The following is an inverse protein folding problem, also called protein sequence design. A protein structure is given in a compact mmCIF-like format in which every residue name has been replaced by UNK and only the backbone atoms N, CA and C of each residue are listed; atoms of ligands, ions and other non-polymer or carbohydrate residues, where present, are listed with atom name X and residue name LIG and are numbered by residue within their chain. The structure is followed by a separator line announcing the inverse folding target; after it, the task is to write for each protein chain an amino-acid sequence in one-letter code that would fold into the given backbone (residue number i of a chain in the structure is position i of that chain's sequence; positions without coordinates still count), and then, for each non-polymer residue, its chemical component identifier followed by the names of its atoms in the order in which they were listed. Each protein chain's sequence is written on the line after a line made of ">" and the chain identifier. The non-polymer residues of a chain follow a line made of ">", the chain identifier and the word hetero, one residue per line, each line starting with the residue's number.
data_IF_675941514454
#
_entry.id   IF_675941514454
#
_cell.length_a   1.000
_cell.length_b   1.000
_cell.length_c   1.000
_cell.angle_alpha   90.00
_cell.angle_beta   90.00
_cell.angle_gamma   90.00
#
_symmetry.space_group_name_H-M   'P 1'
#
loop_
_entity.id
_entity.type
_entity.pdbx_description
1 polymer ?
#
# COMPACT_ATOMS: atom_id res chain seq x y z
N UNK A 1 44.81 -35.40 -48.13
CA UNK A 1 45.66 -34.28 -48.41
C UNK A 1 45.13 -32.98 -49.38
N UNK A 2 44.77 -32.02 -48.87
CA UNK A 2 44.31 -30.55 -49.32
C UNK A 2 45.92 -29.70 -49.35
N UNK A 3 46.34 -29.40 -50.51
CA UNK A 3 47.51 -28.48 -50.63
C UNK A 3 47.21 -27.31 -50.23
N UNK A 4 47.75 -26.71 -49.20
CA UNK A 4 47.35 -25.34 -48.84
C UNK A 4 48.64 -24.51 -50.03
N UNK A 5 47.38 -23.91 -50.82
CA UNK A 5 48.40 -23.04 -52.07
C UNK A 5 48.56 -21.99 -51.16
N UNK A 6 50.03 -21.68 -50.63
CA UNK A 6 50.49 -20.59 -50.69
C UNK A 6 50.74 -19.58 -51.71
N UNK A 7 50.07 -18.73 -51.65
CA UNK A 7 50.31 -17.28 -52.87
C UNK A 7 51.10 -15.92 -52.14
N UNK A 8 52.19 -16.19 -52.92
CA UNK A 8 53.20 -15.16 -52.41
C UNK A 8 52.91 -13.91 -53.60
N UNK A 9 52.82 -12.65 -52.58
CA UNK A 9 52.65 -11.56 -53.90
C UNK A 9 54.15 -10.62 -54.54
N UNK A 10 54.98 -10.96 -53.66
CA UNK A 10 56.67 -10.99 -54.24
C UNK A 10 57.55 -12.06 -54.09
N UNK A 11 58.70 -11.44 -54.77
CA UNK A 11 59.81 -12.61 -54.75
C UNK A 11 60.33 -12.64 -53.32
N UNK A 12 60.42 -11.76 -53.14
CA UNK A 12 60.95 -11.27 -51.31
C UNK A 12 59.94 -12.50 -50.07
N UNK A 13 59.21 -12.67 -50.43
CA UNK A 13 58.29 -13.25 -49.51
C UNK A 13 58.79 -15.07 -49.70
N UNK A 14 59.36 -15.70 -50.32
CA UNK A 14 59.83 -16.92 -50.69
C UNK A 14 60.91 -17.26 -49.46
N UNK A 15 61.46 -16.14 -48.86
CA UNK A 15 62.51 -16.39 -47.50
C UNK A 15 61.86 -16.09 -46.30
N UNK A 16 60.92 -17.16 -45.53
CA UNK A 16 60.12 -16.62 -44.54
C UNK A 16 60.77 -16.17 -43.10
N UNK A 17 62.09 -15.84 -43.49
CA UNK A 17 62.83 -15.31 -41.99
C UNK A 17 63.38 -14.05 -42.17
N UNK A 18 63.00 -13.04 -43.70
CA UNK A 18 63.47 -11.88 -43.50
C UNK A 18 63.06 -10.90 -42.92
N UNK A 19 63.77 -10.38 -41.56
CA UNK A 19 63.05 -9.40 -40.50
C UNK A 19 62.12 -8.30 -41.02
N UNK A 20 62.32 -8.16 -42.25
CA UNK A 20 61.85 -6.44 -42.62
C UNK A 20 60.36 -7.06 -43.47
N UNK A 21 60.28 -8.73 -43.81
CA UNK A 21 58.92 -8.63 -44.43
C UNK A 21 57.93 -9.08 -43.20
N UNK A 22 58.24 -9.93 -42.26
CA UNK A 22 57.89 -10.14 -40.95
C UNK A 22 57.33 -9.11 -40.38
N UNK A 23 57.76 -7.24 -40.13
CA UNK A 23 57.85 -6.77 -39.98
C UNK A 23 56.61 -5.92 -40.78
N UNK A 24 56.87 -6.10 -42.06
CA UNK A 24 55.38 -5.30 -42.62
C UNK A 24 54.31 -6.08 -42.63
N UNK A 25 54.30 -7.35 -42.13
CA UNK A 25 53.25 -8.69 -41.99
C UNK A 25 52.61 -8.15 -40.71
N UNK A 26 53.18 -7.94 -40.09
CA UNK A 26 52.79 -7.42 -38.40
C UNK A 26 52.51 -5.87 -37.93
N UNK A 27 52.55 -5.01 -38.48
CA UNK A 27 52.51 -3.84 -38.85
C UNK A 27 51.28 -3.85 -40.50
N UNK A 28 50.48 -3.58 -39.71
CA UNK A 28 49.39 -3.49 -41.23
C UNK A 28 49.31 -1.21 -41.36
N UNK A 29 50.07 -0.82 -41.02
CA UNK A 29 50.67 0.52 -41.02
C UNK A 29 51.21 0.81 -40.78
N UNK A 30 52.18 1.48 -41.65
CA UNK A 30 53.34 1.88 -42.55
C UNK A 30 54.11 2.66 -41.08
N UNK A 31 53.36 3.69 -40.42
CA UNK A 31 53.61 3.94 -39.28
C UNK A 31 52.56 4.16 -38.00
N UNK A 32 53.21 4.24 -36.90
CA UNK A 32 52.25 4.22 -35.21
C UNK A 32 51.50 5.41 -35.66
N UNK A 33 50.70 5.22 -35.37
CA UNK A 33 49.32 6.03 -35.47
C UNK A 33 49.52 7.08 -34.22
N UNK A 34 49.22 8.41 -34.44
CA UNK A 34 49.75 9.00 -32.95
C UNK A 34 48.40 9.46 -31.91
N UNK A 35 48.09 8.43 -31.35
CA UNK A 35 47.07 8.36 -31.01
C UNK A 35 46.59 9.04 -29.34
N UNK A 36 47.46 9.11 -28.72
CA UNK A 36 47.95 9.83 -27.54
C UNK A 36 47.75 11.54 -27.64
N UNK A 37 48.60 11.63 -29.21
CA UNK A 37 48.71 13.66 -28.79
C UNK A 37 47.22 13.68 -29.76
N UNK A 38 46.50 13.14 -29.94
CA UNK A 38 45.20 13.69 -31.03
C UNK A 38 44.30 13.61 -29.46
N UNK A 39 44.02 12.34 -29.09
CA UNK A 39 43.20 12.43 -28.01
C UNK A 39 43.32 13.30 -27.08
N UNK A 40 44.09 13.66 -26.32
CA UNK A 40 44.43 14.56 -25.41
C UNK A 40 44.64 15.89 -25.10
N UNK A 41 44.59 16.71 -26.47
CA UNK A 41 44.18 17.80 -26.17
C UNK A 41 43.15 18.43 -27.51
N UNK A 42 42.59 19.39 -26.84
CA UNK A 42 41.17 19.58 -27.62
C UNK A 42 41.48 20.58 -27.89
N UNK A 43 42.51 21.52 -28.31
CA UNK A 43 43.16 22.73 -29.45
C UNK A 43 44.02 22.76 -30.59
N UNK A 44 44.61 21.12 -30.78
CA UNK A 44 45.11 20.06 -31.64
C UNK A 44 43.84 19.54 -32.62
N UNK A 45 42.70 19.48 -32.55
CA UNK A 45 41.76 18.91 -33.17
C UNK A 45 41.12 20.18 -34.04
N UNK A 46 41.19 21.38 -33.65
CA UNK A 46 40.25 22.39 -34.36
C UNK A 46 41.15 23.08 -35.14
N UNK A 47 42.46 22.82 -34.93
CA UNK A 47 43.69 23.35 -36.34
C UNK A 47 44.14 22.29 -37.24
N UNK A 48 43.37 21.09 -37.52
CA UNK A 48 44.27 20.15 -38.54
C UNK A 48 43.42 20.04 -39.66
N UNK A 49 43.78 20.60 -40.80
CA UNK A 49 43.13 19.85 -41.87
C UNK A 49 43.71 18.79 -42.25
N UNK A 50 42.35 17.87 -42.17
CA UNK A 50 43.03 16.41 -42.28
C UNK A 50 42.65 15.92 -44.23
N UNK A 51 43.41 15.23 -44.89
CA UNK A 51 43.50 14.60 -45.82
C UNK A 51 42.01 13.68 -45.90
N UNK A 52 41.28 13.68 -46.95
CA UNK A 52 40.16 12.05 -47.01
C UNK A 52 40.80 10.83 -46.86
N UNK A 53 41.66 10.70 -46.48
CA UNK A 53 42.54 9.46 -46.76
C UNK A 53 42.63 9.31 -45.23
N UNK A 54 43.08 9.90 -44.34
CA UNK A 54 43.45 10.48 -43.12
C UNK A 54 41.84 10.52 -42.42
N UNK A 55 40.97 10.93 -43.00
CA UNK A 55 39.98 10.92 -42.29
C UNK A 55 38.93 9.31 -42.44
N UNK A 56 38.82 9.11 -43.01
CA UNK A 56 38.44 7.63 -43.30
C UNK A 56 39.38 6.79 -42.42
N UNK A 57 40.51 6.78 -42.15
CA UNK A 57 41.20 5.73 -41.22
C UNK A 57 40.72 6.20 -40.12
N UNK A 58 40.66 7.53 -39.65
CA UNK A 58 39.87 7.90 -38.55
C UNK A 58 38.45 7.53 -38.17
N UNK A 59 37.38 7.70 -38.90
CA UNK A 59 36.07 7.12 -38.96
C UNK A 59 36.33 5.89 -38.78
N UNK A 60 36.99 4.82 -39.70
CA UNK A 60 37.03 3.71 -39.46
C UNK A 60 37.53 2.94 -38.29
N UNK A 61 38.52 3.54 -37.55
CA UNK A 61 38.84 3.44 -36.65
C UNK A 61 38.14 3.35 -35.25
N UNK A 62 37.59 4.86 -35.27
CA UNK A 62 36.20 5.21 -34.48
C UNK A 62 35.46 4.20 -34.20
N UNK A 63 34.53 4.26 -35.56
CA UNK A 63 33.80 3.56 -35.78
C UNK A 63 33.98 1.69 -35.06
N UNK A 64 35.18 1.06 -35.45
CA UNK A 64 35.70 -0.07 -34.84
C UNK A 64 35.77 -0.36 -33.38
N UNK A 65 36.31 0.74 -32.73
CA UNK A 65 36.68 0.62 -31.33
C UNK A 65 35.57 1.13 -30.37
N UNK A 66 34.64 1.85 -31.01
CA UNK A 66 33.11 2.24 -30.94
C UNK A 66 32.55 0.86 -30.84
N UNK A 67 32.66 0.04 -31.27
CA UNK A 67 31.72 -1.53 -31.97
C UNK A 67 32.48 -2.11 -30.45
N UNK A 68 33.92 -2.32 -30.48
CA UNK A 68 34.63 -2.90 -29.44
C UNK A 68 34.13 -2.93 -28.64
N UNK A 69 33.97 -1.14 -27.41
CA UNK A 69 33.50 -1.24 -26.49
C UNK A 69 31.99 -1.38 -26.36
N UNK A 70 31.37 -1.19 -27.41
CA UNK A 70 29.65 -1.30 -27.31
C UNK A 70 29.65 -3.40 -27.38
N UNK A 71 30.35 -3.95 -27.80
CA UNK A 71 30.40 -5.35 -27.48
C UNK A 71 31.23 -5.45 -25.97
N UNK A 72 31.09 -5.24 -24.84
CA UNK A 72 31.88 -5.31 -23.24
C UNK A 72 30.56 -5.18 -22.66
N UNK A 73 29.95 -6.20 -22.38
CA UNK A 73 28.41 -6.22 -21.33
C UNK A 73 29.13 -5.26 -20.21
N UNK A 74 28.28 -4.97 -18.77
CA UNK A 74 28.73 -4.52 -17.89
C UNK A 74 29.07 -5.26 -16.87
N UNK A 75 30.08 -5.11 -16.53
CA UNK A 75 30.78 -6.33 -15.14
C UNK A 75 29.44 -6.32 -14.00
N UNK A 76 28.93 -7.60 -13.92
CA UNK A 76 27.87 -7.45 -12.90
C UNK A 76 28.35 -8.22 -11.96
N UNK A 77 28.97 -7.30 -10.37
CA UNK A 77 29.15 -8.31 -9.29
C UNK A 77 28.06 -8.68 -8.33
N UNK A 78 28.10 -9.95 -8.04
CA UNK A 78 26.97 -10.45 -7.18
C UNK A 78 28.50 -10.78 -5.57
N UNK A 79 27.68 -9.83 -4.51
CA UNK A 79 28.75 -9.85 -2.99
C UNK A 79 27.34 -10.90 -2.39
N UNK A 80 28.18 -12.14 -2.10
CA UNK A 80 28.04 -12.65 -0.66
C UNK A 80 27.40 -12.35 0.46
N UNK A 81 26.70 -13.03 1.51
CA UNK A 81 26.60 -12.58 2.93
C UNK A 81 28.35 -12.57 3.76
N UNK A 82 28.34 -12.03 4.35
CA UNK A 82 29.96 -11.88 5.16
C UNK A 82 29.63 -13.05 6.65
N UNK A 83 28.55 -12.80 7.10
CA UNK A 83 27.56 -13.63 7.86
C UNK A 83 26.29 -13.82 7.15
N UNK A 84 26.17 -14.95 7.07
CA UNK A 84 24.96 -15.88 6.42
C UNK A 84 24.00 -16.00 7.27
N UNK A 85 22.43 -15.48 7.56
CA UNK A 85 21.51 -15.57 8.32
C UNK A 85 21.01 -17.42 8.53
N UNK A 86 20.80 -18.30 9.39
CA UNK A 86 20.66 -19.45 9.22
C UNK A 86 19.26 -19.94 8.14
N UNK A 87 18.58 -18.65 8.67
CA UNK A 87 16.74 -18.42 7.80
C UNK A 87 17.12 -17.79 6.42
N UNK A 88 18.05 -17.51 5.93
CA UNK A 88 18.22 -17.10 4.85
C UNK A 88 18.94 -17.99 3.99
N UNK A 89 17.97 -18.40 2.61
CA UNK A 89 18.67 -19.21 1.70
C UNK A 89 18.79 -18.01 0.46
N UNK A 90 19.61 -17.89 0.05
CA UNK A 90 19.29 -16.71 -1.01
C UNK A 90 18.60 -17.40 -2.85
N UNK A 91 17.96 -16.63 -3.04
CA UNK A 91 16.80 -17.76 -3.88
C UNK A 91 15.75 -18.34 -3.73
N UNK A 92 15.38 -17.85 -2.39
CA UNK A 92 13.82 -18.88 -1.74
C UNK A 92 13.67 -17.33 -1.03
N UNK A 93 12.22 -17.21 -1.33
CA UNK A 93 11.40 -16.37 -0.91
C UNK A 93 10.95 -16.84 0.60
N UNK A 94 11.34 -16.14 2.09
CA UNK A 94 10.59 -16.19 3.07
C UNK A 94 9.04 -15.81 3.33
N UNK A 95 8.28 -16.03 4.58
CA UNK A 95 7.15 -15.61 4.54
C UNK A 95 7.27 -15.07 6.09
N UNK A 96 7.02 -13.91 6.60
CA UNK A 96 6.63 -13.58 7.54
C UNK A 96 5.33 -13.25 8.34
N UNK A 97 4.52 -13.65 8.94
CA UNK A 97 3.38 -13.10 9.53
C UNK A 97 3.62 -12.28 10.75
N UNK A 98 2.65 -10.92 10.20
CA UNK A 98 2.63 -9.84 10.27
C UNK A 98 1.00 -9.20 10.28
N UNK A 99 1.06 -7.58 11.07
CA UNK A 99 -0.08 -7.14 11.08
C UNK A 99 0.20 -5.93 10.75
N UNK A 100 -1.02 -5.19 9.49
CA UNK A 100 -0.84 -3.72 9.67
C UNK A 100 -2.26 -2.97 10.42
N UNK A 101 -1.63 -2.31 10.97
CA UNK A 101 -2.70 -1.01 11.86
C UNK A 101 -2.31 0.33 11.46
N UNK A 102 -2.54 0.85 10.66
CA UNK A 102 -1.92 2.59 10.25
C UNK A 102 -3.23 3.22 10.30
N UNK A 103 -4.40 3.01 11.61
CA UNK A 103 -5.60 3.85 11.89
C UNK A 103 -6.39 4.07 11.22
N UNK A 104 -6.67 3.37 9.84
CA UNK A 104 -7.87 3.21 9.06
C UNK A 104 -7.83 1.93 8.79
N UNK A 105 -6.86 0.75 7.76
CA UNK A 105 -6.91 0.34 7.42
C UNK A 105 -6.41 -0.74 8.48
N UNK A 106 -6.68 -2.00 9.01
CA UNK A 106 -6.22 -2.74 9.69
C UNK A 106 -6.34 -4.79 8.71
N UNK A 107 -5.31 -5.44 8.71
CA UNK A 107 -5.70 -6.66 8.17
C UNK A 107 -4.30 -7.55 8.83
N UNK A 108 -4.71 -9.06 9.07
CA UNK A 108 -3.59 -10.06 8.86
C UNK A 108 -2.82 -9.91 8.09
N UNK A 109 -1.50 -10.16 7.72
CA UNK A 109 -0.87 -10.56 6.53
C UNK A 109 0.07 -11.29 6.56
N UNK A 110 0.73 -11.98 5.62
CA UNK A 110 1.90 -12.41 5.27
C UNK A 110 3.48 -12.26 4.60
N UNK A 111 4.08 -11.20 5.06
CA UNK A 111 4.81 -10.61 4.18
C UNK A 111 5.72 -11.69 3.40
N UNK A 112 5.89 -11.70 2.22
CA UNK A 112 6.99 -11.86 1.46
C UNK A 112 8.07 -11.41 1.08
N UNK A 113 9.42 -11.67 2.01
CA UNK A 113 10.75 -11.73 1.94
C UNK A 113 11.72 -11.81 0.58
N UNK A 114 12.56 -10.93 -0.26
CA UNK A 114 13.80 -11.50 -0.55
C UNK A 114 14.79 -11.18 -0.04
N UNK A 115 15.82 -12.16 0.88
CA UNK A 115 17.05 -12.07 1.09
C UNK A 115 16.61 -11.19 2.92
N UNK A 116 15.22 -10.98 3.32
CA UNK A 116 15.50 -9.84 4.23
C UNK A 116 14.46 -8.61 3.71
N UNK A 117 14.27 -8.87 2.54
CA UNK A 117 14.01 -7.38 1.69
C UNK A 117 12.25 -7.76 1.57
N UNK A 118 10.90 -6.98 2.15
CA UNK A 118 9.50 -7.47 1.61
C UNK A 118 9.51 -6.52 0.51
N UNK A 119 8.98 -7.74 -0.12
CA UNK A 119 8.81 -7.75 -1.42
C UNK A 119 6.97 -7.71 -2.23
N UNK A 120 6.27 -8.45 -1.22
CA UNK A 120 4.95 -8.59 -1.37
C UNK A 120 3.97 -8.38 -0.62
N UNK A 121 3.00 -7.75 0.12
CA UNK A 121 1.78 -8.31 1.03
C UNK A 121 1.02 -9.24 0.56
N UNK A 122 0.71 -10.20 1.37
CA UNK A 122 -0.28 -10.85 0.89
C UNK A 122 -1.44 -11.69 2.34
N UNK A 123 -2.33 -11.83 2.04
CA UNK A 123 -3.80 -11.56 3.02
C UNK A 123 -3.02 -13.24 4.23
N UNK A 124 -3.44 -13.27 5.08
CA UNK A 124 -2.85 -14.06 6.10
C UNK A 124 -4.66 -14.82 6.74
N UNK A 125 -4.86 -15.99 5.30
CA UNK A 125 -6.56 -16.53 5.72
C UNK A 125 -6.01 -17.83 7.13
N UNK A 126 -5.22 -17.89 7.64
CA UNK A 126 -4.84 -18.88 8.54
C UNK A 126 -5.47 -18.23 9.94
N UNK A 127 -5.30 -17.06 9.36
CA UNK A 127 -5.61 -15.76 11.05
C UNK A 127 -7.23 -15.76 11.38
N UNK A 128 -7.91 -15.53 12.41
CA UNK A 128 -8.70 -15.75 12.58
C UNK A 128 -9.90 -14.45 12.49
N UNK A 129 -8.98 -13.13 12.40
CA UNK A 129 -9.59 -12.02 12.39
C UNK A 129 -8.85 -11.02 11.25
N UNK A 130 -9.27 -10.27 10.36
CA UNK A 130 -9.11 -9.27 9.79
C UNK A 130 -8.20 -10.35 8.59
N UNK A 131 -8.59 -11.36 8.52
CA UNK A 131 -7.61 -12.32 7.05
C UNK A 131 -7.72 -11.75 5.52
N UNK A 132 -8.41 -10.65 5.29
CA UNK A 132 -8.43 -10.38 4.35
C UNK A 132 -7.93 -8.75 4.29
N UNK A 133 -6.61 -8.86 2.97
CA UNK A 133 -6.02 -7.44 2.96
C UNK A 133 -6.59 -6.78 1.87
N UNK A 134 -7.09 -5.56 1.86
CA UNK A 134 -7.88 -4.68 1.20
C UNK A 134 -6.49 -4.17 -0.28
N UNK A 135 -7.18 -3.31 -1.20
CA UNK A 135 -5.47 -2.48 -2.43
C UNK A 135 -4.97 -2.26 -1.81
N UNK A 136 -4.89 -1.18 -0.50
CA UNK A 136 -4.27 -0.55 0.16
C UNK A 136 -3.38 -0.79 1.02
N UNK A 137 -3.81 -1.95 1.77
CA UNK A 137 -2.65 -2.74 2.17
C UNK A 137 -2.47 -3.25 1.22
N UNK A 138 -2.50 -3.97 0.45
CA UNK A 138 -1.35 -4.63 -0.70
C UNK A 138 -0.62 -3.57 -1.59
N UNK A 139 -0.99 -2.37 -1.41
CA UNK A 139 -0.19 -1.35 -2.04
C UNK A 139 0.77 -0.77 -1.19
N UNK A 140 0.92 -1.16 0.36
CA UNK A 140 1.38 -0.45 1.17
C UNK A 140 3.17 -0.81 1.25
N UNK A 141 3.32 -1.34 0.62
CA UNK A 141 4.96 -2.49 0.87
C UNK A 141 5.73 -1.11 -0.63
N UNK A 142 5.02 -0.18 -1.37
CA UNK A 142 5.22 0.95 -2.09
C UNK A 142 5.89 2.15 -1.19
N UNK A 143 5.21 2.14 0.13
CA UNK A 143 5.38 3.18 0.89
C UNK A 143 6.44 3.06 1.65
N UNK A 144 7.15 1.43 2.30
CA UNK A 144 8.27 1.77 2.45
C UNK A 144 9.44 2.20 1.75
N UNK A 145 9.38 1.65 0.02
CA UNK A 145 10.07 2.09 -0.65
C UNK A 145 10.44 3.53 -1.11
N UNK A 146 9.27 4.59 -0.95
CA UNK A 146 9.30 5.33 -1.21
C UNK A 146 10.84 6.31 -1.03
N UNK A 147 11.41 6.88 -2.09
CA UNK A 147 12.31 7.55 -1.89
C UNK A 147 12.34 8.99 -1.21
N UNK A 148 10.81 9.73 -0.86
CA UNK A 148 10.60 10.78 -0.75
C UNK A 148 10.68 10.40 1.14
N UNK A 149 10.69 9.34 1.69
CA UNK A 149 10.14 9.28 3.06
C UNK A 149 11.67 10.23 3.93
N UNK A 150 11.06 10.63 5.07
CA UNK A 150 12.05 11.11 6.12
C UNK A 150 13.06 10.30 6.53
N UNK A 151 14.28 11.18 6.11
CA UNK A 151 15.48 10.02 6.07
C UNK A 151 16.34 10.34 8.03
N UNK A 152 15.79 10.96 8.44
CA UNK A 152 15.77 11.47 9.96
C UNK A 152 15.37 12.91 10.29
N UNK A 153 15.78 12.78 11.75
CA UNK A 153 15.20 13.67 12.46
C UNK A 153 15.66 15.10 11.57
N UNK A 154 14.76 16.00 12.11
CA UNK A 154 15.35 17.40 12.17
C UNK A 154 14.45 18.68 13.43
N UNK A 155 15.36 19.62 13.60
CA UNK A 155 14.35 20.34 14.66
C UNK A 155 14.73 22.25 13.42
N UNK A 156 13.52 22.55 14.04
CA UNK A 156 13.04 24.01 13.05
C UNK A 156 13.89 23.99 11.69
N UNK A 157 13.50 22.61 10.99
CA UNK A 157 13.97 22.23 9.54
C UNK A 157 15.75 22.10 9.38
N UNK A 158 16.44 22.22 10.45
CA UNK A 158 17.54 21.85 10.49
C UNK A 158 17.78 20.07 10.68
N UNK A 159 18.57 19.22 10.26
CA UNK A 159 19.25 17.80 10.53
C UNK A 159 19.83 17.48 11.98
N UNK A 160 19.31 17.16 12.12
CA UNK A 160 19.66 16.91 14.05
C UNK A 160 20.28 14.95 14.13
N UNK A 161 20.77 14.85 15.04
CA UNK A 161 20.94 13.40 14.88
C UNK A 161 19.67 13.01 16.30
N UNK A 162 19.60 11.51 16.13
CA UNK A 162 18.66 10.81 17.29
C UNK A 162 18.82 11.59 18.82
N UNK A 163 19.68 11.38 19.07
CA UNK A 163 20.62 11.36 20.60
C UNK A 163 19.75 13.04 20.89
N UNK A 164 20.33 14.23 20.04
CA UNK A 164 19.88 15.43 20.07
C UNK A 164 18.56 15.75 20.38
N UNK A 165 17.23 15.18 19.79
CA UNK A 165 16.31 15.03 19.01
C UNK A 165 15.62 14.52 20.87
N UNK A 166 16.45 13.37 21.40
CA UNK A 166 15.94 12.62 22.06
C UNK A 166 15.87 13.54 23.63
N UNK A 167 16.89 14.47 23.53
CA UNK A 167 17.54 15.66 24.84
C UNK A 167 16.57 16.77 24.81
N UNK A 168 16.30 16.72 23.89
CA UNK A 168 15.27 18.37 23.71
C UNK A 168 14.19 17.74 24.22
N UNK A 169 13.58 16.47 23.42
CA UNK A 169 11.90 16.51 24.20
C UNK A 169 12.17 15.96 25.42
N UNK A 170 13.09 15.59 25.74
CA UNK A 170 13.03 15.19 27.62
C UNK A 170 13.14 16.66 28.08
N UNK A 171 14.31 17.62 27.85
CA UNK A 171 14.67 18.54 28.34
C UNK A 171 13.02 19.22 28.39
N UNK A 172 12.20 19.45 27.74
CA UNK A 172 11.19 20.12 27.31
C UNK A 172 10.00 19.79 28.31
N UNK A 173 9.89 18.09 28.22
CA UNK A 173 8.98 17.34 28.87
C UNK A 173 8.98 17.86 30.37
N UNK A 174 10.43 17.87 31.22
CA UNK A 174 10.76 18.37 32.45
C UNK A 174 10.42 19.72 32.79
N UNK A 175 10.78 20.68 31.49
CA UNK A 175 10.38 22.22 31.70
C UNK A 175 8.76 22.51 31.56
N UNK A 176 8.04 21.59 31.16
CA UNK A 176 6.62 21.54 31.12
C UNK A 176 5.92 21.20 32.38
N UNK A 177 6.53 20.13 32.83
CA UNK A 177 6.18 19.78 33.86
C UNK A 177 6.71 20.72 35.21
N UNK A 178 7.66 21.32 35.12
CA UNK A 178 7.84 22.37 36.69
C UNK A 178 6.99 23.47 36.28
N UNK A 179 6.96 23.59 35.01
CA UNK A 179 5.74 24.87 34.99
C UNK A 179 4.03 24.88 34.99
N UNK A 180 3.89 23.27 34.92
CA UNK A 180 2.01 23.01 34.49
C UNK A 180 1.37 23.36 33.68
N UNK A 181 2.33 23.41 32.34
CA UNK A 181 1.71 23.46 31.34
C UNK A 181 1.49 21.92 30.47
N UNK A 182 0.03 21.87 29.73
CA UNK A 182 -0.41 20.76 29.43
C UNK A 182 0.42 20.10 28.08
N UNK A 183 0.89 19.40 28.02
CA UNK A 183 1.68 18.46 26.81
C UNK A 183 0.67 17.88 26.06
N UNK A 184 0.16 17.92 24.53
CA UNK A 184 -1.02 17.29 24.24
C UNK A 184 -0.18 15.98 23.43
N UNK A 185 -0.47 14.56 23.49
CA UNK A 185 -0.08 13.19 22.70
C UNK A 185 -0.62 13.34 21.47
N UNK A 186 -1.04 13.76 20.15
CA UNK A 186 -2.02 13.30 19.45
C UNK A 186 -1.42 12.36 18.35
N UNK A 187 -2.42 11.47 18.32
CA UNK A 187 -2.57 10.32 17.91
C UNK A 187 -3.58 9.58 17.42
N UNK A 188 -3.78 8.66 15.89
CA UNK A 188 -4.53 7.88 15.72
C UNK A 188 -5.09 6.90 16.87
N UNK A 189 -6.30 6.33 16.49
CA UNK A 189 -7.01 5.44 17.36
C UNK A 189 -6.01 3.84 16.93
N UNK A 190 -5.12 3.87 17.97
CA UNK A 190 -4.40 2.60 18.10
C UNK A 190 -5.42 1.42 18.77
N UNK A 191 -5.10 0.46 18.34
CA UNK A 191 -5.93 -1.03 18.79
C UNK A 191 -5.15 -1.72 19.21
N UNK A 192 -3.91 -1.10 20.24
CA UNK A 192 -2.52 -2.13 20.75
C UNK A 192 -2.41 -1.77 22.06
N UNK A 193 -2.05 -3.27 22.99
CA UNK A 193 -2.02 -3.13 24.49
C UNK A 193 -0.82 -2.45 24.48
N UNK A 194 0.14 -3.16 23.90
CA UNK A 194 1.56 -2.04 24.44
C UNK A 194 1.85 -0.47 24.47
N UNK A 195 1.01 -0.15 23.34
CA UNK A 195 0.99 1.45 22.77
C UNK A 195 0.06 1.90 23.75
N UNK A 196 -0.97 0.71 24.35
CA UNK A 196 -2.06 1.51 25.55
C UNK A 196 -1.33 1.94 26.78
N UNK A 197 -0.06 0.81 27.22
CA UNK A 197 0.88 0.61 28.36
C UNK A 197 2.18 1.39 28.23
N UNK A 198 2.07 1.93 27.18
CA UNK A 198 3.39 2.75 27.44
C UNK A 198 3.04 4.43 27.42
N UNK A 199 1.78 4.36 26.88
CA UNK A 199 0.98 5.93 26.90
C UNK A 199 0.41 6.18 28.71
N UNK A 200 0.15 4.77 29.18
CA UNK A 200 -0.06 4.88 30.49
C UNK A 200 1.42 5.31 31.16
N UNK A 201 2.56 4.34 30.96
CA UNK A 201 3.72 4.58 31.48
C UNK A 201 4.39 6.07 31.62
N UNK A 202 3.97 6.55 30.12
CA UNK A 202 4.42 8.57 29.98
C UNK A 202 3.54 8.67 30.82
N UNK A 203 2.11 9.00 31.12
CA UNK A 203 1.25 9.64 31.68
C UNK A 203 2.30 9.55 32.98
N UNK A 204 2.35 8.40 33.55
CA UNK A 204 2.79 8.04 34.76
C UNK A 204 3.32 9.05 35.45
N UNK A 205 4.42 9.14 34.40
CA UNK A 205 6.02 9.81 34.71
C UNK A 205 5.87 11.83 34.46
N UNK A 206 4.86 11.82 33.18
CA UNK A 206 4.39 13.40 33.06
C UNK A 206 2.80 13.36 32.99
N UNK A 207 2.18 13.71 34.46
CA UNK A 207 1.29 13.82 34.77
C UNK A 207 0.56 15.21 33.79
N UNK A 208 0.89 15.51 33.33
CA UNK A 208 0.46 16.86 32.30
C UNK A 208 0.34 16.59 31.08
N UNK A 209 0.56 15.33 30.52
CA UNK A 209 0.58 15.48 29.60
C UNK A 209 -0.97 14.28 28.74
N UNK A 210 -2.04 14.75 28.01
CA UNK A 210 -2.82 14.48 27.63
C UNK A 210 -2.99 13.86 26.50
N UNK A 211 -3.56 12.29 26.50
CA UNK A 211 -3.46 11.77 25.25
C UNK A 211 -4.73 11.93 24.52
N UNK A 212 -4.89 12.17 23.06
CA UNK A 212 -5.67 12.56 22.46
C UNK A 212 -5.80 12.68 21.17
N UNK A 213 -6.71 10.66 20.86
CA UNK A 213 -6.96 10.11 19.49
C UNK A 213 -7.61 10.89 18.34
N UNK A 214 -7.06 11.37 17.22
CA UNK A 214 -7.96 11.90 16.37
C UNK A 214 -7.89 11.13 15.16
N UNK A 215 -9.34 10.69 15.00
CA UNK A 215 -9.49 9.85 13.16
C UNK A 215 -9.60 10.64 12.75
N UNK A 216 -9.13 11.33 11.21
CA UNK A 216 -9.71 12.18 10.12
C UNK A 216 -11.26 11.13 10.19
N UNK A 217 -11.82 10.49 9.69
CA UNK A 217 -13.15 9.49 9.52
C UNK A 217 -13.93 9.03 10.79
N UNK A 218 -14.47 9.74 11.30
CA UNK A 218 -15.15 9.74 13.03
C UNK A 218 -16.21 8.75 12.70
N UNK A 219 -16.23 8.04 13.87
CA UNK A 219 -17.42 6.90 13.81
C UNK A 219 -17.86 7.06 15.25
N UNK A 220 -17.63 8.70 16.04
CA UNK A 220 -18.30 9.11 17.11
C UNK A 220 -19.72 8.31 17.65
N UNK A 221 -20.88 8.96 16.46
CA UNK A 221 -22.30 8.82 16.27
C UNK A 221 -22.23 7.25 16.99
N UNK A 222 -21.91 6.06 16.10
CA UNK A 222 -21.82 4.35 16.51
C UNK A 222 -21.31 4.25 18.03
N UNK A 223 -19.86 4.54 18.30
CA UNK A 223 -19.43 4.52 19.33
C UNK A 223 -20.50 5.33 20.25
N UNK A 224 -20.79 6.14 20.59
CA UNK A 224 -21.45 6.67 21.66
C UNK A 224 -23.02 6.09 21.82
N UNK A 225 -23.45 5.91 20.72
CA UNK A 225 -24.97 4.96 20.33
C UNK A 225 -24.53 3.65 21.27
N UNK A 226 -22.95 2.57 21.17
CA UNK A 226 -22.80 1.70 21.35
C UNK A 226 -22.98 1.53 23.30
N UNK A 227 -22.02 3.15 23.32
CA UNK A 227 -21.38 3.03 24.69
C UNK A 227 -22.76 3.43 25.70
N UNK A 228 -23.60 4.05 25.21
CA UNK A 228 -24.96 4.01 25.49
C UNK A 228 -25.70 2.71 25.96
N UNK A 229 -25.52 2.07 25.30
CA UNK A 229 -26.23 0.74 25.40
C UNK A 229 -25.83 -0.39 26.10
N UNK A 230 -24.17 -0.37 26.12
CA UNK A 230 -23.60 -1.96 26.34
C UNK A 230 -22.50 -1.04 27.35
N UNK A 231 -22.16 0.01 27.43
CA UNK A 231 -21.47 0.76 28.52
C UNK A 231 -20.19 0.98 28.01
N UNK A 232 -19.35 0.35 27.09
CA UNK A 232 -18.42 0.54 26.66
C UNK A 232 -18.47 1.54 25.19
N UNK A 233 -17.18 1.98 25.21
CA UNK A 233 -16.78 2.45 23.50
C UNK A 233 -16.22 1.32 22.33
N UNK A 234 -17.08 0.75 21.58
CA UNK A 234 -16.79 0.06 20.54
C UNK A 234 -17.39 -0.27 19.51
N UNK A 235 -17.45 -0.91 18.44
CA UNK A 235 -18.31 -1.08 17.38
C UNK A 235 -18.95 -2.20 17.23
N UNK A 236 -20.01 -2.67 16.51
CA UNK A 236 -21.03 -4.06 16.34
C UNK A 236 -19.95 -4.47 15.18
N UNK A 237 -19.13 -5.53 15.65
CA UNK A 237 -18.87 -6.38 13.95
C UNK A 237 -20.05 -7.50 14.05
N UNK A 238 -20.82 -7.22 12.31
CA UNK A 238 -21.74 -8.24 12.37
C UNK A 238 -21.15 -9.67 10.76
N UNK A 239 -21.51 -10.27 11.48
CA UNK A 239 -21.74 -11.26 10.70
C UNK A 239 -22.54 -11.74 9.50
N UNK A 240 -22.41 -10.94 8.18
CA UNK A 240 -23.05 -10.94 7.54
C UNK A 240 -23.25 -12.51 6.45
N UNK A 241 -22.58 -13.26 7.35
CA UNK A 241 -22.70 -15.20 6.43
C UNK A 241 -23.63 -15.63 7.01
N UNK A 242 -24.43 -14.82 8.04
CA UNK A 242 -25.64 -15.64 8.83
C UNK A 242 -26.81 -14.52 8.48
N UNK A 243 -26.75 -13.70 7.49
CA UNK A 243 -28.10 -13.09 7.56
C UNK A 243 -28.86 -13.44 6.15
N UNK A 244 -30.29 -13.88 6.41
CA UNK A 244 -30.92 -14.35 5.16
C UNK A 244 -31.50 -12.80 5.10
N UNK A 245 -31.85 -11.79 5.43
CA UNK A 245 -32.45 -10.40 4.87
C UNK A 245 -31.60 -9.32 5.50
N UNK A 246 -31.14 -8.42 4.58
CA UNK A 246 -30.23 -7.02 4.97
C UNK A 246 -30.51 -6.28 4.90
N UNK A 247 -30.86 -5.02 5.82
CA UNK A 247 -31.45 -4.01 5.46
C UNK A 247 -30.94 -3.12 6.14
N UNK A 248 -29.68 -2.18 4.93
CA UNK A 248 -28.73 -0.89 4.89
C UNK A 248 -29.14 -0.11 4.48
N UNK A 249 -29.02 1.36 5.84
CA UNK A 249 -29.28 2.34 5.57
C UNK A 249 -28.04 3.36 5.66
N UNK A 250 -27.36 4.23 4.58
CA UNK A 250 -26.70 4.55 4.67
C UNK A 250 -24.77 4.19 4.92
N UNK A 251 -25.40 2.78 5.11
CA UNK A 251 -23.67 1.95 5.46
C UNK A 251 -23.37 1.40 3.86
N UNK A 252 -22.21 1.60 3.84
CA UNK A 252 -20.95 0.79 2.62
C UNK A 252 -20.61 0.10 3.46
N UNK A 253 -21.55 -1.13 3.67
CA UNK A 253 -20.10 -2.43 4.47
C UNK A 253 -19.60 -3.13 3.43
N UNK A 254 -19.56 -3.17 2.07
CA UNK A 254 -18.67 -3.41 1.11
C UNK A 254 -17.24 -2.80 1.20
N UNK A 255 -17.30 -1.43 1.45
CA UNK A 255 -16.81 -0.41 1.38
C UNK A 255 -15.76 -0.32 2.71
N UNK A 256 -15.63 0.80 2.83
CA UNK A 256 -14.71 1.13 3.94
C UNK A 256 -15.77 1.33 5.73
N UNK A 257 -17.04 1.35 5.94
CA UNK A 257 -17.52 1.40 6.49
C UNK A 257 -17.16 0.63 8.11
N UNK A 258 -16.62 1.31 8.67
CA UNK A 258 -16.41 0.58 10.08
C UNK A 258 -15.07 0.03 10.11
N UNK A 259 -14.33 -0.03 8.95
CA UNK A 259 -13.01 -0.51 8.92
C UNK A 259 -12.65 -1.74 7.72
N UNK A 260 -14.15 -1.86 6.66
CA UNK A 260 -14.48 -2.96 5.91
C UNK A 260 -14.58 -4.12 6.25
N UNK A 261 -14.39 -5.13 5.20
CA UNK A 261 -13.77 -6.70 5.77
C UNK A 261 -15.39 -7.33 5.28
N UNK A 262 -16.50 -6.65 5.48
CA UNK A 262 -17.54 -7.83 5.19
C UNK A 262 -18.08 -8.48 4.18
N UNK A 263 -17.11 -8.19 3.13
CA UNK A 263 -17.18 -8.82 1.07
C UNK A 263 -17.63 -10.35 1.33
N UNK A 264 -16.56 -10.91 2.11
CA UNK A 264 -16.50 -12.65 2.30
C UNK A 264 -17.73 -13.17 3.20
N UNK A 265 -17.98 -12.47 4.17
CA UNK A 265 -19.45 -12.76 4.65
C UNK A 265 -20.58 -12.51 4.09
N UNK A 266 -20.24 -11.22 3.70
CA UNK A 266 -22.20 -10.88 2.55
C UNK A 266 -21.80 -11.91 1.11
N UNK A 267 -20.62 -12.08 0.82
CA UNK A 267 -20.85 -13.12 -0.70
C UNK A 267 -21.01 -14.43 -0.79
N UNK A 268 -20.92 -14.83 0.30
CA UNK A 268 -21.07 -16.65 1.13
C UNK A 268 -22.62 -16.39 1.18
N UNK A 269 -23.60 -15.47 1.55
CA UNK A 269 -24.85 -15.48 1.40
C UNK A 269 -25.61 -15.57 -0.06
N UNK A 270 -24.74 -15.23 -1.19
CA UNK A 270 -25.02 -14.16 -2.52
C UNK A 270 -25.03 -15.51 -3.10
N UNK A 271 -24.57 -16.70 -2.86
CA UNK A 271 -24.30 -17.85 -4.06
C UNK A 271 -25.49 -18.74 -3.81
N UNK A 272 -26.56 -18.90 -4.75
CA UNK A 272 -27.94 -19.49 -4.68
C UNK A 272 -27.97 -21.26 -4.37
N UNK A 273 -27.27 -21.03 -2.89
CA UNK A 273 -27.46 -22.66 -2.81
C UNK A 273 -29.02 -23.30 -2.71
N UNK A 274 -29.46 -24.69 -3.10
CA UNK A 274 -30.60 -24.78 -2.36
C UNK A 274 -31.92 -23.95 -2.40
N UNK A 275 -31.56 -22.70 -3.60
CA UNK A 275 -32.83 -21.43 -4.37
C UNK A 275 -32.68 -20.58 -3.01
N UNK A 276 -32.08 -20.93 -1.92
CA UNK A 276 -31.87 -19.79 -1.20
C UNK A 276 -30.24 -18.41 -1.40
N UNK A 277 -30.88 -17.66 -1.34
CA UNK A 277 -29.95 -16.05 -1.15
C UNK A 277 -30.54 -15.32 -0.16
N UNK A 278 -29.35 -14.44 0.38
CA UNK A 278 -29.43 -13.43 0.95
C UNK A 278 -30.04 -12.56 0.26
N UNK A 279 -31.44 -11.58 0.95
CA UNK A 279 -32.20 -10.44 0.24
C UNK A 279 -31.24 -9.20 0.59
N UNK A 280 -31.25 -8.33 0.08
CA UNK A 280 -30.30 -7.40 0.39
C UNK A 280 -31.03 -5.85 -0.03
N UNK A 281 -31.62 -4.74 0.76
CA UNK A 281 -31.97 -3.86 0.56
C UNK A 281 -31.00 -2.75 1.16
N UNK A 282 -30.64 -1.92 0.26
CA UNK A 282 -29.76 -0.79 0.37
C UNK A 282 -30.44 0.97 -0.01
N UNK A 283 -30.61 1.56 1.39
CA UNK A 283 -31.28 2.89 1.06
C UNK A 283 -30.05 3.87 1.64
N UNK A 284 -29.87 4.31 0.33
CA UNK A 284 -28.81 5.51 0.36
C UNK A 284 -28.86 7.06 -0.67
N UNK A 285 -27.82 8.03 -0.23
CA UNK A 285 -27.99 9.41 -1.20
C UNK A 285 -27.37 8.86 -2.20
N UNK A 286 -25.90 8.44 -2.07
CA UNK A 286 -24.90 8.44 -3.36
C UNK A 286 -24.68 6.96 -3.57
N UNK A 287 -24.80 6.35 -4.44
CA UNK A 287 -24.47 5.01 -5.39
C UNK A 287 -22.92 4.46 -4.51
N UNK A 288 -23.49 3.58 -3.38
CA UNK A 288 -21.89 2.55 -3.06
C UNK A 288 -21.89 1.51 -3.38
N UNK A 289 -20.74 0.81 -3.20
CA UNK A 289 -20.30 -0.65 -3.56
C UNK A 289 -21.43 -2.03 -3.43
N UNK A 290 -21.83 -1.36 -1.60
CA UNK A 290 -23.01 -2.21 -0.95
C UNK A 290 -24.16 -2.01 -1.91
N UNK A 291 -24.47 -0.53 -2.54
CA UNK A 291 -25.96 0.04 -3.51
C UNK A 291 -25.98 -0.88 -4.73
N UNK A 292 -24.29 -0.91 -5.23
CA UNK A 292 -24.70 -1.90 -6.78
C UNK A 292 -24.35 -3.00 -6.57
N UNK A 293 -24.32 -4.01 -5.34
CA UNK A 293 -24.92 -5.36 -5.34
C UNK A 293 -25.90 -5.64 -4.41
N UNK A 294 -26.67 -4.74 -4.34
CA UNK A 294 -28.34 -4.57 -3.80
C UNK A 294 -29.25 -5.21 -4.63
N UNK A 295 -29.91 -5.75 -4.22
CA UNK A 295 -31.50 -6.33 -5.10
C UNK A 295 -32.27 -5.26 -5.10
N UNK A 296 -32.36 -4.78 -4.01
CA UNK A 296 -33.26 -3.57 -4.23
C UNK A 296 -32.64 -2.15 -3.27
N UNK A 297 -32.55 -1.38 -4.53
CA UNK A 297 -32.00 -0.20 -4.18
C UNK A 297 -32.84 1.10 -4.13
N UNK A 298 -32.87 1.87 -2.65
CA UNK A 298 -34.12 3.04 -2.72
C UNK A 298 -32.87 4.68 -2.70
N UNK A 299 -32.63 5.52 -3.64
CA UNK A 299 -32.26 6.83 -3.84
C UNK A 299 -32.87 7.67 -2.51
N UNK A 300 -32.26 7.80 -1.43
CA UNK A 300 -32.74 8.59 -0.46
C UNK A 300 -32.16 9.94 0.01
N UNK A 301 -32.23 11.17 0.15
CA UNK A 301 -31.22 12.01 0.94
C UNK A 301 -30.60 11.98 2.35
N UNK A 302 -29.76 12.33 3.21
CA UNK A 302 -29.82 11.96 4.47
C UNK A 302 -30.81 12.28 5.70
N UNK A 303 -31.77 13.13 5.11
CA UNK A 303 -33.10 13.38 5.89
C UNK A 303 -33.95 12.17 5.34
N UNK A 304 -34.65 12.10 4.14
CA UNK A 304 -35.13 10.85 4.10
C UNK A 304 -34.78 9.94 4.74
N UNK A 305 -33.49 9.07 4.88
CA UNK A 305 -32.63 8.12 5.63
C UNK A 305 -33.29 8.06 7.06
N UNK A 306 -33.31 8.75 7.59
CA UNK A 306 -33.46 9.55 9.16
C UNK A 306 -34.88 8.81 9.26
N UNK A 307 -35.86 8.97 8.16
CA UNK A 307 -37.53 9.35 8.22
C UNK A 307 -38.05 7.41 7.71
N UNK A 308 -37.36 7.01 7.05
CA UNK A 308 -37.66 5.81 6.44
C UNK A 308 -36.79 4.61 7.53
N UNK A 309 -35.59 5.14 8.81
CA UNK A 309 -35.26 4.80 9.65
C UNK A 309 -36.21 3.87 10.63
N UNK A 310 -36.71 5.48 11.25
CA UNK A 310 -37.62 5.91 12.00
C UNK A 310 -38.85 4.91 11.69
N UNK A 311 -38.98 5.06 10.68
CA UNK A 311 -40.62 4.08 9.50
C UNK A 311 -40.33 2.71 9.69
N UNK A 312 -39.18 2.11 9.67
CA UNK A 312 -39.10 0.86 9.67
C UNK A 312 -38.47 0.51 11.29
N UNK A 313 -38.26 1.10 12.17
CA UNK A 313 -38.27 0.57 13.40
C UNK A 313 -39.91 0.75 13.93
N UNK A 314 -40.96 1.66 13.45
CA UNK A 314 -42.45 1.84 13.78
C UNK A 314 -43.10 0.34 13.27
N UNK A 315 -42.73 0.04 12.42
CA UNK A 315 -43.43 -1.09 11.45
C UNK A 315 -42.21 -2.57 12.15
N UNK A 316 -41.65 -2.01 12.78
CA UNK A 316 -40.77 -3.54 13.70
C UNK A 316 -41.25 -3.63 14.93
N UNK A 317 -41.01 -2.09 15.51
CA UNK A 317 -42.21 -2.43 17.60
C UNK A 317 -42.95 -2.64 17.27
N UNK A 318 -44.05 -2.12 16.28
CA UNK A 318 -45.34 -1.60 16.85
C UNK A 318 -45.59 -0.42 17.50
N UNK A 319 -44.39 0.57 17.54
CA UNK A 319 -44.98 1.90 18.29
C UNK A 319 -45.09 2.90 16.99
N UNK A 320 -46.13 3.43 17.15
CA UNK A 320 -46.67 4.49 16.49
C UNK A 320 -45.77 5.51 15.83
N UNK A 321 -44.87 6.00 15.41
CA UNK A 321 -44.48 7.47 14.75
C UNK A 321 -44.52 7.90 13.81
N UNK A 322 -45.15 9.32 13.87
CA UNK A 322 -46.01 10.10 12.90
C UNK A 322 -44.55 10.47 11.11
N UNK A 323 -44.19 9.40 11.11
CA UNK A 323 -43.31 9.92 9.75
C UNK A 323 -43.88 10.04 8.07
N UNK A 324 -43.60 11.05 7.69
CA UNK A 324 -44.28 11.65 6.16
C UNK A 324 -43.42 10.49 5.22
N UNK A 325 -43.70 9.72 4.20
CA UNK A 325 -43.06 9.41 3.41
C UNK A 325 -43.43 9.36 2.22
N UNK A 326 -43.05 8.97 1.02
CA UNK A 326 -43.17 9.33 -0.48
C UNK A 326 -43.92 7.71 -0.23
N UNK A 327 -44.89 7.74 -1.44
CA UNK A 327 -45.78 5.96 -1.57
C UNK A 327 -44.53 5.08 -2.27
N UNK A 328 -43.40 5.27 -2.61
CA UNK A 328 -42.14 4.67 -3.10
C UNK A 328 -41.90 4.19 -1.74
N UNK A 329 -41.52 5.23 -0.94
CA UNK A 329 -40.42 4.85 0.16
C UNK A 329 -41.16 4.22 1.07
N UNK A 330 -42.63 4.58 1.47
CA UNK A 330 -43.58 3.11 2.39
C UNK A 330 -43.39 1.90 1.42
N UNK A 331 -44.24 1.97 0.32
CA UNK A 331 -43.51 0.52 -0.53
C UNK A 331 -42.55 -0.28 -0.19
N UNK A 332 -41.63 0.09 0.07
CA UNK A 332 -39.75 -0.38 0.20
C UNK A 332 -39.89 -0.68 1.93
N UNK A 333 -40.20 0.18 2.65
CA UNK A 333 -40.59 0.11 4.07
C UNK A 333 -40.93 -1.02 4.61
N UNK A 334 -42.42 -1.52 3.73
CA UNK A 334 -43.59 -2.46 3.98
C UNK A 334 -43.23 -3.69 3.75
N UNK A 335 -41.72 -3.99 2.43
CA UNK A 335 -41.12 -4.87 2.12
C UNK A 335 -40.15 -5.14 2.89
N UNK A 336 -39.41 -4.30 3.95
CA UNK A 336 -38.11 -4.37 4.35
C UNK A 336 -38.94 -5.03 5.58
N UNK A 337 -40.04 -4.71 5.97
CA UNK A 337 -40.31 -5.08 7.25
C UNK A 337 -41.08 -6.87 7.32
N UNK A 338 -42.04 -6.50 5.77
CA UNK A 338 -42.39 -8.00 5.86
C UNK A 338 -41.25 -9.26 5.61
N UNK A 339 -40.29 -8.90 5.21
CA UNK A 339 -39.20 -9.54 4.99
C UNK A 339 -38.30 -9.94 6.16
N UNK A 340 -37.53 -8.72 7.03
CA UNK A 340 -37.38 -8.90 8.36
C UNK A 340 -38.14 -9.85 9.38
N UNK A 341 -39.13 -9.65 9.57
CA UNK A 341 -40.16 -10.04 10.63
C UNK A 341 -40.21 -11.53 9.82
N UNK A 342 -40.17 -12.14 8.73
CA UNK A 342 -40.21 -13.44 8.09
C UNK A 342 -39.20 -14.20 8.63
N UNK A 343 -37.99 -13.54 8.44
CA UNK A 343 -36.31 -14.20 8.83
C UNK A 343 -36.40 -14.26 10.28
N UNK A 344 -36.96 -13.29 11.17
CA UNK A 344 -36.51 -13.32 12.38
C UNK A 344 -35.25 -12.79 12.90
N UNK A 345 -34.72 -13.88 13.56
CA UNK A 345 -33.13 -13.49 14.06
C UNK A 345 -31.86 -13.56 13.22
N UNK A 346 -32.34 -14.11 11.82
CA UNK A 346 -31.53 -14.15 10.08
C UNK A 346 -31.87 -12.96 9.58
N UNK A 347 -32.15 -11.71 10.18
CA UNK A 347 -32.56 -10.90 9.64
C UNK A 347 -31.28 -9.30 10.12
N UNK A 348 -30.74 -8.54 9.35
CA UNK A 348 -29.52 -7.61 10.05
C UNK A 348 -30.53 -6.37 9.51
N UNK A 349 -30.16 -5.12 10.72
CA UNK A 349 -30.34 -3.71 10.05
C UNK A 349 -29.05 -3.14 10.49
N UNK A 350 -28.45 -2.18 9.65
CA UNK A 350 -27.00 -1.46 9.59
C UNK A 350 -27.47 -0.07 9.41
N UNK A 351 -26.71 0.53 9.98
CA UNK A 351 -27.21 2.14 9.52
C UNK A 351 -25.60 2.68 9.35
N UNK A 352 -25.24 3.66 8.45
CA UNK A 352 -23.86 4.54 8.40
C UNK A 352 -24.03 5.91 8.74
N UNK A 353 -25.65 6.32 8.97
CA UNK A 353 -25.65 7.41 9.27
C UNK A 353 -25.09 8.67 10.70
N UNK A 354 -24.26 9.79 10.67
CA UNK A 354 -23.85 9.92 11.56
C UNK A 354 -24.87 10.79 12.56
N UNK A 355 -25.39 10.20 13.32
CA UNK A 355 -26.50 10.49 13.99
C UNK A 355 -26.70 9.33 15.41
N UNK A 356 -26.84 10.17 16.34
CA UNK A 356 -26.86 9.06 17.58
C UNK A 356 -28.09 8.33 17.99
N UNK A 357 -29.39 8.69 17.76
CA UNK A 357 -29.96 8.24 17.71
C UNK A 357 -30.63 7.69 16.58
N UNK A 358 -30.06 7.13 15.25
CA UNK A 358 -30.31 7.10 14.34
C UNK A 358 -29.23 5.73 14.61
N UNK A 359 -28.11 5.06 15.32
CA UNK A 359 -27.14 4.48 15.77
C UNK A 359 -27.84 3.78 16.50
N UNK A 360 -28.92 4.35 17.55
CA UNK A 360 -29.98 3.36 18.80
C UNK A 360 -30.35 2.53 18.04
N UNK A 361 -31.46 3.14 17.54
CA UNK A 361 -32.15 2.19 16.60
C UNK A 361 -32.26 1.08 15.85
N UNK A 362 -30.70 0.70 15.59
CA UNK A 362 -30.27 -0.52 15.20
C UNK A 362 -29.48 -1.39 15.71
N UNK A 363 -29.38 -1.23 17.35
CA UNK A 363 -28.44 -1.35 17.97
C UNK A 363 -30.02 -2.63 19.23
#
# INVERSE_FOLDING_TARGET
>A
MASTKNYWKSEAELNSNDPAIQKLRNNEFVSELPVDQFLGNKETLDNTSTNRRDFLKFVGFSTAAATLAACEGPVIKTIPYVVQPEEIIPGIANFYATSIANGFDFASVLVKTAEGRPIKIESNREAAYFSGANARVHASVLSLYDSARIQGPSLKGAPVSWADLDKAVIDQLNATKASGQKVVLLTQSYASPSTAALIAQLQAVYPQVVHVAYDAVSKEAALAAYERVYGQRALADYDFSKADVIVSVGADFLGDWQGGGYAAGYAQGRVPSQGRMSRHYQVESLMSLSGANADYRLPATNAEQKRILAALFSGLSGTSLAVELTEAQQKMVDAMVSDLRKVGSAGVIVSGLEDVDAQLLVL
#
